data_IF_933704047064
#
_entry.id   IF_933704047064
#
_cell.length_a   1.000
_cell.length_b   1.000
_cell.length_c   1.000
_cell.angle_alpha   90.00
_cell.angle_beta   90.00
_cell.angle_gamma   90.00
#
_symmetry.space_group_name_H-M   'P 1'
#
loop_
_entity.id
_entity.type
_entity.pdbx_description
1 polymer ?
#
# COMPACT_ATOMS: atom_id res chain seq x y z
N UNK A 1 16.94 55.97 -42.12
CA UNK A 1 17.44 55.37 -40.49
C UNK A 1 16.33 55.93 -39.37
N UNK A 2 15.61 54.37 -39.41
CA UNK A 2 14.34 54.80 -38.66
C UNK A 2 14.47 53.55 -37.15
N UNK A 3 14.93 54.80 -36.00
CA UNK A 3 14.76 54.11 -34.77
C UNK A 3 13.29 53.12 -34.39
N UNK A 4 12.97 52.19 -34.36
CA UNK A 4 11.84 51.97 -33.77
C UNK A 4 12.20 51.58 -32.36
N UNK A 5 11.57 52.59 -31.45
CA UNK A 5 11.40 51.70 -30.14
C UNK A 5 10.54 51.09 -29.73
N UNK A 6 10.71 49.82 -29.17
CA UNK A 6 9.80 48.83 -28.70
C UNK A 6 9.07 48.93 -27.11
N UNK A 7 8.40 49.53 -26.96
CA UNK A 7 7.37 49.85 -25.81
C UNK A 7 7.02 48.66 -24.91
N UNK A 8 7.71 48.27 -23.58
CA UNK A 8 7.32 47.10 -22.77
C UNK A 8 6.06 46.75 -22.65
N UNK A 9 5.50 46.24 -23.05
CA UNK A 9 3.94 45.35 -22.14
C UNK A 9 4.02 45.11 -21.07
N UNK A 10 2.93 45.62 -20.36
CA UNK A 10 2.34 45.84 -18.73
C UNK A 10 1.95 44.29 -18.58
N UNK A 11 2.40 43.44 -18.31
CA UNK A 11 1.83 42.11 -17.78
C UNK A 11 0.99 42.43 -16.10
N UNK A 12 -0.03 42.37 -16.48
CA UNK A 12 -1.65 42.33 -15.75
C UNK A 12 -0.84 40.93 -14.22
N UNK A 13 -0.11 41.23 -13.74
CA UNK A 13 -0.32 40.49 -12.55
C UNK A 13 -2.22 39.77 -12.19
N UNK A 14 -2.22 38.88 -11.91
CA UNK A 14 -3.20 38.27 -11.36
C UNK A 14 -3.77 38.95 -9.97
N UNK A 15 -4.76 38.98 -9.56
CA UNK A 15 -4.66 39.07 -7.74
C UNK A 15 -4.35 37.57 -7.20
N UNK A 16 -3.90 37.88 -6.43
CA UNK A 16 -3.12 36.38 -5.65
C UNK A 16 -4.83 35.85 -4.71
N UNK A 17 -5.50 34.71 -4.85
CA UNK A 17 -6.45 34.19 -4.17
C UNK A 17 -5.89 34.69 -2.39
N UNK A 18 -6.70 34.92 -1.17
CA UNK A 18 -6.34 34.92 0.05
C UNK A 18 -6.09 33.28 0.07
N UNK A 19 -5.00 32.99 1.32
CA UNK A 19 -4.73 32.28 1.85
C UNK A 19 -5.39 31.32 2.58
N UNK A 20 -6.02 29.83 2.07
CA UNK A 20 -7.13 29.59 3.14
C UNK A 20 -6.79 29.60 4.05
N UNK A 21 -7.77 29.97 5.17
CA UNK A 21 -7.37 30.27 6.55
C UNK A 21 -7.63 28.82 7.18
N UNK A 22 -6.19 28.31 8.11
CA UNK A 22 -6.16 27.07 8.20
C UNK A 22 -7.05 27.31 10.06
N UNK A 23 -8.06 26.92 10.16
CA UNK A 23 -8.85 26.10 10.82
C UNK A 23 -7.47 25.12 11.49
N UNK A 24 -7.13 25.48 13.34
CA UNK A 24 -7.15 24.11 13.78
C UNK A 24 -7.88 22.86 14.07
N UNK A 25 -7.11 21.68 13.67
CA UNK A 25 -7.47 20.22 13.44
C UNK A 25 -8.21 20.16 14.69
N UNK A 26 -9.71 19.66 13.96
CA UNK A 26 -10.37 19.12 14.82
C UNK A 26 -10.04 17.55 15.33
N UNK A 27 -8.73 17.51 16.52
CA UNK A 27 -9.13 16.15 16.04
C UNK A 27 -10.27 15.85 17.94
N UNK A 28 -11.13 16.33 18.61
CA UNK A 28 -11.87 16.42 18.98
C UNK A 28 -12.87 15.03 18.76
N UNK A 29 -13.91 16.20 17.71
CA UNK A 29 -14.81 15.51 16.98
C UNK A 29 -14.54 13.93 16.18
N UNK A 30 -13.01 13.90 15.54
CA UNK A 30 -12.80 12.79 15.00
C UNK A 30 -12.46 11.92 15.67
N UNK A 31 -11.97 11.78 16.72
CA UNK A 31 -11.69 10.95 17.88
C UNK A 31 -12.74 10.47 18.29
N UNK A 32 -14.07 11.43 18.98
CA UNK A 32 -15.03 10.90 18.97
C UNK A 32 -15.84 9.63 17.98
N UNK A 33 -15.89 10.25 16.85
CA UNK A 33 -16.59 9.41 15.75
C UNK A 33 -16.18 7.99 15.58
N UNK A 34 -14.29 7.88 15.66
CA UNK A 34 -13.73 6.90 15.22
C UNK A 34 -13.75 6.08 16.53
N UNK A 35 -13.70 6.46 17.98
CA UNK A 35 -13.58 5.30 18.49
C UNK A 35 -15.40 5.01 18.84
N UNK A 36 -16.32 5.51 18.33
CA UNK A 36 -17.93 5.23 18.59
C UNK A 36 -18.22 4.37 17.15
N UNK A 37 -17.72 4.77 16.35
CA UNK A 37 -18.05 3.94 14.85
C UNK A 37 -17.32 2.51 15.51
N UNK A 38 -16.44 2.21 16.28
CA UNK A 38 -16.10 1.13 16.71
C UNK A 38 -16.38 0.31 17.92
N UNK A 39 -17.49 0.89 18.37
CA UNK A 39 -18.66 1.14 19.76
C UNK A 39 -17.23 0.60 20.98
N UNK A 40 -16.26 1.49 21.36
CA UNK A 40 -15.38 1.61 22.74
C UNK A 40 -16.10 2.65 23.42
N UNK A 41 -15.64 2.14 24.60
CA UNK A 41 -16.01 3.27 25.56
C UNK A 41 -14.78 4.10 26.09
N UNK A 42 -14.51 4.75 26.65
CA UNK A 42 -13.75 5.58 27.13
C UNK A 42 -12.54 5.14 27.68
N UNK A 43 -12.66 3.99 28.15
CA UNK A 43 -12.00 2.92 30.01
C UNK A 43 -11.13 2.40 28.33
N UNK A 44 -12.19 1.55 27.56
CA UNK A 44 -11.29 0.51 26.49
C UNK A 44 -10.25 1.51 25.58
N UNK A 45 -10.48 2.48 24.86
CA UNK A 45 -9.49 3.29 24.41
C UNK A 45 -8.81 4.04 25.28
N UNK A 46 -8.50 4.21 26.29
CA UNK A 46 -7.75 4.59 27.36
C UNK A 46 -6.94 3.87 27.59
N UNK A 47 -7.50 2.41 27.67
CA UNK A 47 -6.56 1.32 27.67
C UNK A 47 -5.63 0.82 26.55
N UNK A 48 -6.05 0.68 25.60
CA UNK A 48 -5.69 0.53 23.96
C UNK A 48 -4.78 1.96 24.10
N UNK A 49 -4.64 2.81 24.27
CA UNK A 49 -3.94 3.76 23.18
C UNK A 49 -2.76 4.03 24.57
N UNK A 50 -3.00 4.17 26.25
CA UNK A 50 -2.32 4.63 26.80
C UNK A 50 -2.33 5.86 27.42
N UNK A 51 -4.11 6.50 26.95
CA UNK A 51 -4.03 7.78 27.23
C UNK A 51 -5.15 7.77 28.30
N UNK A 52 -5.18 8.70 29.47
CA UNK A 52 -5.89 8.61 30.48
C UNK A 52 -7.26 9.01 30.28
N UNK A 53 -8.62 8.07 30.82
CA UNK A 53 -10.13 8.47 30.53
C UNK A 53 -10.17 9.98 30.77
N UNK A 54 -9.70 10.84 31.39
CA UNK A 54 -9.74 12.45 31.55
C UNK A 54 -9.52 13.06 30.68
N UNK A 55 -8.47 12.98 30.06
CA UNK A 55 -7.34 13.45 28.61
C UNK A 55 -8.64 13.21 27.42
N UNK A 56 -8.59 11.91 27.21
CA UNK A 56 -9.62 11.56 26.45
C UNK A 56 -10.79 12.09 26.24
N UNK A 57 -11.86 12.51 27.77
CA UNK A 57 -12.85 12.68 27.68
C UNK A 57 -12.48 14.54 27.09
N UNK A 58 -11.74 15.22 27.69
CA UNK A 58 -11.25 16.84 27.45
C UNK A 58 -11.04 16.66 26.33
N UNK A 59 -10.20 15.82 25.04
CA UNK A 59 -9.71 16.07 24.00
C UNK A 59 -11.46 16.09 23.29
N UNK A 60 -12.23 15.48 23.39
CA UNK A 60 -13.15 14.47 23.01
C UNK A 60 -14.34 16.31 22.69
N UNK A 61 -14.47 17.04 24.09
CA UNK A 61 -15.02 18.46 24.23
C UNK A 61 -14.66 19.19 24.04
N UNK A 62 -13.22 19.27 23.27
CA UNK A 62 -12.12 20.59 22.40
C UNK A 62 -11.96 21.35 23.85
N UNK A 63 -11.44 20.28 25.05
CA UNK A 63 -10.97 20.95 26.55
C UNK A 63 -9.48 20.97 26.57
N UNK A 64 -8.81 20.26 25.77
CA UNK A 64 -7.75 19.79 25.43
C UNK A 64 -7.24 20.05 24.29
N UNK A 65 -5.97 20.41 24.21
CA UNK A 65 -5.15 19.98 22.53
C UNK A 65 -4.05 18.62 22.83
N UNK A 66 -4.07 17.81 22.14
CA UNK A 66 -3.05 16.48 22.32
C UNK A 66 -2.26 17.09 21.56
N UNK A 67 -0.91 16.23 22.08
CA UNK A 67 -0.22 16.53 21.77
C UNK A 67 0.52 15.60 20.21
N UNK A 68 1.58 15.71 19.56
CA UNK A 68 1.94 14.89 18.35
C UNK A 68 1.60 13.76 18.47
N UNK A 69 1.94 13.15 19.99
CA UNK A 69 2.89 11.74 20.99
C UNK A 69 1.31 11.47 20.92
N UNK A 70 0.32 11.83 21.94
CA UNK A 70 -0.85 11.64 22.22
C UNK A 70 -1.54 11.51 20.69
N UNK A 71 -1.77 12.09 19.80
CA UNK A 71 -2.16 11.96 18.74
C UNK A 71 -1.98 10.71 17.63
N UNK A 72 -0.71 10.10 17.53
CA UNK A 72 -0.01 9.47 17.37
C UNK A 72 -0.61 8.05 17.99
N UNK A 73 -0.22 7.71 19.65
CA UNK A 73 -0.91 6.69 20.03
C UNK A 73 -2.31 6.47 20.11
N UNK A 74 -3.15 7.34 19.63
CA UNK A 74 -4.51 7.38 19.47
C UNK A 74 -5.24 6.71 17.93
N UNK A 75 -4.37 7.31 17.19
CA UNK A 75 -4.67 6.78 15.83
C UNK A 75 -3.81 5.43 15.83
N UNK A 76 -2.58 4.97 16.19
CA UNK A 76 -2.56 3.71 16.28
C UNK A 76 -3.06 2.83 17.05
N UNK A 77 -4.12 2.98 18.33
CA UNK A 77 -4.71 2.40 18.60
C UNK A 77 -6.03 1.82 18.47
N UNK A 78 -6.45 3.21 17.28
CA UNK A 78 -7.85 2.76 16.18
C UNK A 78 -7.78 2.75 15.04
N UNK A 79 -6.45 2.25 14.66
CA UNK A 79 -6.12 2.10 13.80
C UNK A 79 -6.32 2.34 12.54
N UNK A 80 -6.10 4.20 13.00
CA UNK A 80 -6.33 4.99 11.44
C UNK A 80 -5.03 5.62 11.17
N UNK A 81 -4.41 6.23 10.06
CA UNK A 81 -3.59 7.38 10.30
C UNK A 81 -3.63 8.66 10.85
N UNK A 82 -2.53 9.27 11.47
CA UNK A 82 -2.78 10.47 11.89
C UNK A 82 -3.59 11.65 11.32
N UNK A 83 -3.46 11.76 10.17
CA UNK A 83 -4.20 12.36 9.30
C UNK A 83 -5.58 12.49 9.50
N UNK A 84 -6.42 11.51 9.60
CA UNK A 84 -7.80 10.91 10.00
C UNK A 84 -8.52 11.80 11.07
N UNK A 85 -7.09 11.41 12.39
CA UNK A 85 -7.72 11.53 13.43
C UNK A 85 -7.39 13.24 13.75
N UNK A 86 -6.71 14.22 12.63
CA UNK A 86 -6.39 15.12 12.47
C UNK A 86 -7.67 16.05 11.82
N UNK A 87 -8.17 15.74 11.48
CA UNK A 87 -9.91 15.75 10.82
C UNK A 87 -9.46 16.24 9.18
N UNK A 88 -8.17 15.83 9.02
CA UNK A 88 -8.54 15.88 7.56
C UNK A 88 -9.47 14.41 7.28
N UNK A 89 -10.50 15.17 6.34
CA UNK A 89 -10.84 14.77 5.59
C UNK A 89 -10.67 13.22 5.03
N UNK A 90 -10.70 12.23 4.43
CA UNK A 90 -9.96 11.27 4.07
C UNK A 90 -10.14 11.64 2.82
N UNK A 91 -9.24 12.36 1.60
CA UNK A 91 -9.97 12.73 0.29
C UNK A 91 -10.51 11.09 -0.05
N UNK A 92 -11.88 11.22 -0.25
CA UNK A 92 -12.64 10.41 -1.14
C UNK A 92 -12.26 9.38 -2.14
N UNK A 93 -11.33 8.29 -2.02
CA UNK A 93 -10.02 7.86 -2.74
C UNK A 93 -10.77 7.78 -4.16
N UNK A 94 -10.21 8.54 -5.03
CA UNK A 94 -10.69 8.64 -6.61
C UNK A 94 -11.34 7.50 -6.66
N UNK A 95 -12.42 6.90 -7.42
CA UNK A 95 -12.91 6.03 -7.90
C UNK A 95 -11.88 5.45 -9.12
N UNK A 96 -11.15 6.10 -9.58
CA UNK A 96 -10.54 5.46 -11.04
C UNK A 96 -9.16 6.00 -10.03
N UNK A 97 -8.06 5.13 -9.79
CA UNK A 97 -6.50 5.14 -10.37
C UNK A 97 -5.82 4.53 -10.97
N UNK A 98 -4.93 5.78 -11.31
CA UNK A 98 -3.66 4.70 -12.53
C UNK A 98 -2.17 4.69 -11.74
N UNK A 99 -1.77 3.92 -11.85
CA UNK A 99 -0.56 4.23 -10.51
C UNK A 99 0.78 3.46 -12.99
N UNK A 100 1.95 4.73 -12.79
CA UNK A 100 2.46 4.27 -14.05
C UNK A 100 3.49 3.56 -13.77
N UNK A 101 4.04 3.11 -14.82
CA UNK A 101 4.62 1.92 -14.94
C UNK A 101 6.11 2.09 -14.22
N UNK A 102 6.63 3.75 -14.11
CA UNK A 102 7.90 3.83 -13.81
C UNK A 102 7.82 3.95 -11.80
N UNK A 103 6.47 4.52 -11.82
CA UNK A 103 5.95 4.26 -9.62
C UNK A 103 5.80 3.13 -9.75
N UNK A 104 5.54 2.08 -10.01
CA UNK A 104 4.91 0.68 -9.41
C UNK A 104 6.59 0.14 -9.03
N UNK A 105 6.91 -0.54 -7.51
CA UNK A 105 7.85 -1.31 -7.12
C UNK A 105 8.13 -2.41 -7.81
N UNK A 106 9.71 -2.29 -7.86
CA UNK A 106 10.60 -3.50 -8.53
C UNK A 106 11.36 -4.30 -7.42
N UNK A 107 11.21 -5.97 -7.18
CA UNK A 107 12.24 -6.19 -6.68
C UNK A 107 13.20 -7.34 -7.20
N UNK A 108 14.37 -7.47 -6.97
CA UNK A 108 15.10 -8.39 -8.19
C UNK A 108 15.87 -9.53 -7.21
N UNK A 109 16.09 -10.44 -7.34
CA UNK A 109 16.86 -11.54 -7.13
C UNK A 109 18.32 -11.21 -6.92
N UNK A 110 19.08 -11.68 -6.36
CA UNK A 110 20.53 -11.14 -5.94
C UNK A 110 21.07 -11.85 -7.02
N UNK A 111 20.96 -12.42 -7.92
CA UNK A 111 21.42 -12.71 -9.55
C UNK A 111 20.88 -12.10 -10.69
N UNK A 112 19.84 -10.96 -10.16
CA UNK A 112 19.09 -10.42 -11.61
C UNK A 112 18.56 -11.17 -11.79
N UNK A 113 18.15 -12.22 -11.80
CA UNK A 113 17.43 -13.55 -13.39
C UNK A 113 15.96 -13.22 -12.52
N UNK A 114 15.60 -12.77 -11.48
CA UNK A 114 13.99 -12.58 -11.23
C UNK A 114 13.72 -11.28 -11.32
N UNK A 115 12.38 -11.22 -11.92
CA UNK A 115 12.00 -10.04 -11.31
C UNK A 115 10.71 -9.75 -10.91
N UNK A 116 9.96 -9.25 -9.44
CA UNK A 116 8.71 -8.98 -9.73
C UNK A 116 8.30 -7.74 -9.55
N UNK A 117 7.33 -7.36 -10.10
CA UNK A 117 6.87 -5.67 -9.92
C UNK A 117 5.52 -6.07 -9.60
N UNK A 118 5.17 -4.87 -8.20
CA UNK A 118 4.15 -5.32 -6.70
C UNK A 118 3.19 -4.49 -7.99
N UNK A 119 2.21 -5.06 -8.06
CA UNK A 119 0.82 -4.64 -8.76
C UNK A 119 -0.23 -3.92 -7.81
N UNK A 120 -0.27 -4.89 -6.42
CA UNK A 120 -1.42 -4.57 -5.49
C UNK A 120 -0.51 -3.46 -4.61
N UNK A 121 -1.54 -3.07 -4.50
CA UNK A 121 -1.64 -1.51 -3.22
C UNK A 121 -1.28 -2.03 -1.76
N UNK A 122 -0.52 -1.44 -1.05
CA UNK A 122 0.39 -2.05 -0.15
C UNK A 122 -0.34 -1.99 1.05
N UNK A 123 -1.74 -1.46 0.96
CA UNK A 123 -2.38 -1.58 2.02
C UNK A 123 -3.32 -3.16 2.16
N UNK A 124 -3.01 -4.09 0.87
CA UNK A 124 -3.47 -5.41 0.96
C UNK A 124 -2.13 -6.23 1.10
N UNK A 125 -1.14 -5.96 1.23
CA UNK A 125 0.21 -6.90 1.52
C UNK A 125 0.06 -7.39 3.33
N UNK A 126 0.22 -8.20 2.85
CA UNK A 126 -0.04 -9.60 4.06
C UNK A 126 -1.43 -10.24 4.20
N UNK A 127 -2.20 -9.79 3.08
CA UNK A 127 -3.72 -10.65 3.10
C UNK A 127 -3.69 -11.14 1.04
N UNK A 128 -3.61 -9.88 0.31
CA UNK A 128 -3.97 -10.37 -0.89
C UNK A 128 -2.83 -9.50 -1.59
N UNK A 129 -2.12 -10.23 -2.19
CA UNK A 129 -0.44 -9.49 -2.99
C UNK A 129 -0.78 -9.98 -4.90
N UNK A 130 -0.47 -9.18 -5.61
CA UNK A 130 -0.30 -9.83 -7.34
C UNK A 130 1.02 -8.93 -7.82
N UNK A 131 1.70 -9.95 -8.43
CA UNK A 131 3.12 -9.33 -8.91
C UNK A 131 2.88 -9.73 -10.57
N UNK A 132 3.74 -8.94 -11.74
CA UNK A 132 4.28 -9.82 -12.24
C UNK A 132 5.89 -9.73 -12.06
N UNK A 133 5.73 -11.41 -12.98
CA UNK A 133 7.02 -11.79 -12.36
C UNK A 133 7.77 -12.29 -13.74
N UNK A 134 9.00 -11.87 -13.80
CA UNK A 134 9.92 -12.15 -15.18
C UNK A 134 10.92 -12.98 -14.55
N UNK A 135 11.15 -14.18 -15.69
CA UNK A 135 12.21 -15.35 -15.06
C UNK A 135 13.03 -15.33 -16.43
N UNK A 136 14.04 -14.41 -16.10
CA UNK A 136 15.19 -14.69 -17.26
C UNK A 136 15.57 -16.50 -17.41
N UNK A 137 16.66 -17.12 -18.55
CA UNK A 137 16.82 -18.35 -18.67
C UNK A 137 17.39 -19.11 -17.17
N UNK A 138 16.94 -19.78 -16.76
CA UNK A 138 17.69 -20.68 -16.09
C UNK A 138 17.90 -19.86 -14.56
N UNK A 139 16.81 -18.41 -14.90
CA UNK A 139 16.54 -18.21 -13.09
C UNK A 139 15.46 -18.94 -12.36
N UNK A 140 15.72 -18.57 -10.80
CA UNK A 140 15.31 -19.52 -9.99
C UNK A 140 14.32 -18.45 -8.84
N UNK A 141 13.24 -18.24 -8.74
CA UNK A 141 12.68 -17.56 -7.68
C UNK A 141 12.35 -19.13 -6.30
N UNK A 142 13.00 -18.76 -5.70
CA UNK A 142 13.23 -19.90 -4.28
C UNK A 142 11.88 -19.06 -3.19
N UNK A 143 10.69 -19.64 -2.69
CA UNK A 143 10.42 -18.83 -1.55
C UNK A 143 10.62 -19.72 -0.23
N UNK A 144 10.70 -19.24 1.22
CA UNK A 144 10.40 -20.02 2.37
C UNK A 144 8.90 -19.98 2.70
N UNK A 145 8.56 -20.83 3.28
CA UNK A 145 6.93 -21.48 3.67
C UNK A 145 6.72 -20.14 4.17
N UNK A 146 5.03 -19.31 3.74
CA UNK A 146 4.85 -18.32 4.17
C UNK A 146 3.58 -18.98 5.13
N UNK A 147 3.10 -18.05 5.50
CA UNK A 147 1.88 -18.05 7.09
C UNK A 147 0.70 -19.62 6.91
N UNK A 148 0.74 -20.44 7.30
CA UNK A 148 0.07 -21.61 7.54
C UNK A 148 -1.11 -21.12 6.58
N UNK A 149 -1.80 -21.94 5.73
CA UNK A 149 -2.76 -21.92 4.59
C UNK A 149 -2.52 -20.76 3.70
N UNK A 150 -1.22 -20.58 3.70
CA UNK A 150 -1.34 -19.17 2.39
C UNK A 150 -1.34 -20.21 1.26
N UNK A 151 -1.94 -19.53 -0.28
CA UNK A 151 -1.61 -20.33 -1.54
C UNK A 151 -1.30 -19.19 -2.08
N UNK A 152 -0.20 -19.53 -3.14
CA UNK A 152 -0.18 -18.86 -4.77
C UNK A 152 -0.68 -19.18 -5.61
N UNK A 153 -0.95 -18.49 -6.99
CA UNK A 153 -1.51 -18.79 -7.76
C UNK A 153 -0.73 -18.15 -8.85
N UNK A 154 -0.34 -18.55 -10.53
CA UNK A 154 1.12 -18.52 -11.08
C UNK A 154 -0.05 -18.86 -12.38
N UNK A 155 -0.11 -17.78 -12.63
CA UNK A 155 -0.89 -18.09 -14.45
C UNK A 155 0.62 -17.20 -15.32
N UNK A 156 0.53 -17.81 -16.46
CA UNK A 156 1.55 -17.83 -17.29
C UNK A 156 1.57 -16.95 -18.33
N UNK A 157 2.05 -15.96 -18.64
CA UNK A 157 1.70 -15.09 -19.79
C UNK A 157 2.56 -14.99 -20.75
N UNK A 158 3.87 -15.27 -20.84
CA UNK A 158 4.89 -15.40 -21.78
C UNK A 158 5.82 -16.80 -21.70
N UNK A 159 6.15 -18.00 -22.52
CA UNK A 159 7.23 -19.25 -22.10
C UNK A 159 6.68 -20.49 -20.98
N UNK A 160 7.52 -20.94 -20.69
CA UNK A 160 6.98 -21.78 -19.37
C UNK A 160 7.76 -21.31 -18.27
N UNK A 161 6.98 -21.71 -17.34
CA UNK A 161 7.69 -22.45 -16.00
C UNK A 161 7.74 -23.35 -15.04
N UNK A 162 8.60 -24.04 -14.69
CA UNK A 162 8.29 -24.92 -13.42
C UNK A 162 8.44 -24.85 -12.46
N UNK A 163 7.05 -25.07 -11.42
CA UNK A 163 6.34 -24.67 -10.73
C UNK A 163 6.64 -26.33 -9.49
N UNK A 164 7.70 -26.06 -8.40
CA UNK A 164 7.26 -26.83 -6.93
C UNK A 164 7.19 -26.61 -6.10
N UNK A 165 5.90 -27.20 -5.04
CA UNK A 165 5.43 -27.16 -4.08
C UNK A 165 5.64 -28.30 -2.85
N UNK A 166 6.64 -28.07 -1.69
CA UNK A 166 6.98 -29.60 -1.03
C UNK A 166 7.74 -30.49 -2.32
N UNK A 167 7.05 -31.77 -2.25
CA UNK A 167 7.94 -32.49 -2.77
C UNK A 167 6.82 -32.98 -4.38
N UNK A 168 5.72 -31.73 -4.67
CA UNK A 168 5.28 -31.73 -6.18
C UNK A 168 6.02 -30.78 -6.58
N UNK A 169 5.63 -31.14 -8.39
CA UNK A 169 6.61 -30.89 -9.38
C UNK A 169 5.46 -30.63 -10.74
N UNK A 170 5.22 -29.42 -11.10
CA UNK A 170 4.78 -29.32 -12.47
C UNK A 170 5.07 -28.32 -13.42
N UNK A 171 5.15 -28.66 -14.90
CA UNK A 171 5.26 -27.82 -15.76
C UNK A 171 3.95 -26.99 -16.35
N UNK A 172 4.19 -25.33 -16.22
CA UNK A 172 3.33 -24.43 -16.50
C UNK A 172 3.58 -24.15 -17.80
N UNK A 173 3.00 -23.88 -18.71
CA UNK A 173 2.76 -23.48 -20.21
C UNK A 173 2.18 -22.19 -20.64
N UNK A 174 2.22 -20.97 -21.13
CA UNK A 174 1.73 -19.89 -21.74
C UNK A 174 0.38 -20.05 -21.75
N UNK A 175 -0.86 -19.37 -20.92
CA UNK A 175 -2.15 -19.82 -20.87
C UNK A 175 -2.21 -20.88 -19.85
N UNK A 176 -1.58 -21.30 -18.83
CA UNK A 176 -2.17 -22.60 -18.04
C UNK A 176 -1.62 -21.56 -16.16
N UNK A 177 -2.67 -21.85 -15.35
CA UNK A 177 -2.21 -21.55 -13.96
C UNK A 177 -2.23 -22.87 -13.16
N UNK A 178 -1.09 -22.36 -12.16
CA UNK A 178 -0.90 -23.38 -11.53
C UNK A 178 -1.13 -23.09 -10.07
N UNK A 179 -2.25 -23.64 -9.29
CA UNK A 179 -2.16 -23.57 -8.36
C UNK A 179 -1.54 -24.16 -6.73
N UNK A 180 -0.90 -23.50 -5.73
CA UNK A 180 -0.14 -24.62 -4.72
C UNK A 180 -0.43 -23.57 -3.52
N UNK A 181 -0.48 -24.93 -2.53
CA UNK A 181 -0.11 -24.37 -1.35
C UNK A 181 1.24 -23.78 -1.02
N UNK A 182 1.86 -22.79 -0.41
CA UNK A 182 2.61 -21.87 -0.48
C UNK A 182 2.56 -21.51 1.35
N UNK A 183 2.49 -22.65 2.23
CA UNK A 183 3.22 -22.95 3.47
C UNK A 183 3.80 -23.50 3.39
N UNK A 184 4.57 -24.01 2.30
CA UNK A 184 5.42 -25.16 2.36
C UNK A 184 6.59 -24.35 1.35
N UNK A 185 7.77 -25.12 1.25
CA UNK A 185 8.98 -24.24 0.38
C UNK A 185 8.35 -24.64 -0.94
N UNK A 186 8.55 -23.48 -1.79
CA UNK A 186 8.12 -23.68 -3.20
C UNK A 186 9.34 -23.04 -3.63
N UNK A 187 9.23 -22.81 -4.94
CA UNK A 187 10.34 -22.48 -6.06
C UNK A 187 9.75 -22.11 -7.63
N UNK A 188 9.78 -21.41 -8.32
CA UNK A 188 9.51 -21.10 -9.62
C UNK A 188 10.72 -21.15 -10.41
N UNK A 189 10.59 -21.59 -11.71
CA UNK A 189 12.23 -22.14 -12.53
C UNK A 189 11.93 -22.06 -14.05
N UNK A 190 12.41 -21.19 -14.77
CA UNK A 190 12.64 -21.27 -15.96
C UNK A 190 13.53 -21.70 -16.67
N UNK A 191 13.35 -23.51 -17.12
CA UNK A 191 13.95 -24.50 -17.78
C UNK A 191 13.75 -23.59 -19.53
N UNK A 192 13.29 -22.70 -20.20
CA UNK A 192 13.26 -22.02 -21.48
C UNK A 192 14.73 -21.43 -21.28
N UNK A 193 15.10 -21.12 -22.70
CA UNK A 193 15.87 -20.61 -22.94
C UNK A 193 15.60 -18.75 -22.95
N UNK A 194 14.24 -18.71 -23.47
CA UNK A 194 13.75 -17.46 -23.23
C UNK A 194 13.15 -16.84 -22.31
N UNK A 195 13.50 -15.77 -21.80
CA UNK A 195 12.65 -14.85 -20.49
C UNK A 195 10.73 -15.16 -20.61
N UNK A 196 10.74 -15.60 -19.26
CA UNK A 196 9.10 -16.57 -18.95
C UNK A 196 8.52 -15.40 -18.39
N UNK A 197 7.22 -15.29 -18.61
CA UNK A 197 6.35 -13.59 -17.48
C UNK A 197 5.72 -14.46 -16.90
N UNK A 198 4.65 -14.46 -16.05
CA UNK A 198 3.40 -14.51 -15.50
C UNK A 198 3.04 -13.57 -14.44
N UNK A 199 1.98 -13.93 -14.20
CA UNK A 199 1.11 -12.90 -13.10
C UNK A 199 0.75 -13.89 -11.58
N UNK A 200 1.63 -13.26 -10.75
CA UNK A 200 1.70 -14.63 -9.09
C UNK A 200 0.82 -13.50 -8.84
N UNK A 201 0.00 -14.31 -7.90
CA UNK A 201 -0.91 -14.06 -6.69
C UNK A 201 -0.80 -14.73 -5.52
N UNK A 202 -0.82 -13.72 -4.68
CA UNK A 202 -0.23 -14.46 -3.43
C UNK A 202 -1.75 -14.11 -2.36
N UNK A 203 -2.31 -15.42 -1.23
CA UNK A 203 -3.39 -15.16 -0.49
C UNK A 203 -2.32 -15.65 0.58
N UNK A 204 -2.75 -14.83 1.75
CA UNK A 204 -2.29 -15.16 3.09
C UNK A 204 -3.21 -14.97 3.81
N UNK A 205 -3.69 -16.24 4.62
CA UNK A 205 -4.68 -16.23 5.65
C UNK A 205 -4.34 -15.61 6.65
N UNK A 206 -5.76 -14.38 6.76
CA UNK A 206 -5.77 -13.78 7.84
C UNK A 206 -6.45 -15.16 9.39
#
# INVERSE_FOLDING_TARGET
MSSIVSRPTRVKTKPSQPAPTQQPPRVGAALAALRQSRGLSLDELSRLAGVSKSMLSQIERHQANPTVAVVWRLATALGVGVGELLGGERPAAPLLTTVPAHATPTLASPDGKCELRILGPIELAGQFEWYTLTVQPGGTLASQPHEPGSREHLSVLAGTLDVQAGAESTRVRHGETARYAADAPHRIHNPGRSAAQALLVVLHRT
#
